data_IF_610313434385
#
_entry.id   IF_610313434385
#
_cell.length_a   1.000
_cell.length_b   1.000
_cell.length_c   1.000
_cell.angle_alpha   90.00
_cell.angle_beta   90.00
_cell.angle_gamma   90.00
#
_symmetry.space_group_name_H-M   'P 1'
#
loop_
_entity.id
_entity.type
_entity.pdbx_description
1 polymer ?
#
# COMPACT_ATOMS: atom_id res chain seq x y z
N UNK A 1 4.24 -0.58 -11.74
CA UNK A 1 4.10 0.78 -10.79
C UNK A 1 3.53 0.72 -9.27
N UNK A 2 4.42 0.24 -8.03
CA UNK A 2 3.66 0.66 -6.95
C UNK A 2 3.79 2.23 -6.36
N UNK A 3 2.63 2.52 -7.10
CA UNK A 3 2.37 3.72 -6.18
C UNK A 3 2.18 3.64 -4.26
N UNK A 4 2.96 4.35 -3.71
CA UNK A 4 2.54 4.44 -2.52
C UNK A 4 1.38 6.14 -2.76
N UNK A 5 -0.38 4.92 -3.08
CA UNK A 5 -1.57 5.97 -3.50
C UNK A 5 -1.82 5.68 -2.07
N UNK A 6 -2.06 6.87 -1.02
CA UNK A 6 -3.05 6.55 0.13
C UNK A 6 -4.55 6.37 -0.23
N UNK A 7 -4.96 5.53 0.69
CA UNK A 7 -6.25 5.26 0.20
C UNK A 7 -6.80 4.53 -1.39
N UNK A 8 -6.55 3.28 -1.42
CA UNK A 8 -6.51 2.58 -3.09
C UNK A 8 -8.09 2.87 -2.94
N UNK A 9 -8.92 3.26 -4.36
CA UNK A 9 -9.35 3.98 -4.28
C UNK A 9 -10.99 2.60 -4.93
N UNK A 10 -11.86 2.17 -4.36
CA UNK A 10 -12.49 0.67 -4.73
C UNK A 10 -13.01 0.73 -6.07
N UNK A 11 -12.80 1.57 -6.82
CA UNK A 11 -13.19 1.52 -8.26
C UNK A 11 -11.89 1.15 -8.89
N UNK A 12 -10.38 1.50 -8.54
CA UNK A 12 -9.08 0.68 -8.66
C UNK A 12 -9.36 -0.61 -8.69
N UNK A 13 -9.89 -1.05 -7.16
CA UNK A 13 -9.53 -2.23 -7.00
C UNK A 13 -10.53 -3.47 -7.46
N UNK A 14 -11.89 -2.57 -8.47
CA UNK A 14 -12.57 -3.49 -8.65
C UNK A 14 -11.99 -3.72 -10.28
N UNK A 15 -11.44 -2.68 -10.54
CA UNK A 15 -10.57 -2.52 -11.95
C UNK A 15 -9.12 -3.69 -11.63
N UNK A 16 -8.54 -3.87 -10.40
CA UNK A 16 -7.39 -4.79 -10.40
C UNK A 16 -7.59 -6.33 -11.00
N UNK A 17 -9.08 -6.33 -10.08
CA UNK A 17 -10.09 -7.63 -9.69
C UNK A 17 -10.35 -8.32 -10.86
N UNK A 18 -11.00 -7.17 -11.92
CA UNK A 18 -11.57 -7.60 -12.92
C UNK A 18 -10.60 -7.14 -14.79
N UNK A 19 -10.04 -7.86 -14.57
CA UNK A 19 -9.02 -7.26 -15.75
C UNK A 19 -9.58 -7.79 -17.24
N UNK A 20 -10.14 -9.32 -17.32
CA UNK A 20 -11.12 -9.65 -18.23
C UNK A 20 -12.41 -9.18 -18.40
N UNK A 21 -13.32 -8.28 -17.41
CA UNK A 21 -14.45 -7.94 -17.60
C UNK A 21 -14.07 -6.81 -18.28
N UNK A 22 -12.77 -5.66 -17.97
CA UNK A 22 -12.82 -4.78 -18.57
C UNK A 22 -11.73 -4.42 -19.56
N UNK A 23 -11.10 -6.04 -20.02
CA UNK A 23 -10.84 -6.29 -21.72
C UNK A 23 -12.33 -6.39 -22.44
N UNK A 24 -12.91 -7.30 -21.99
CA UNK A 24 -14.36 -7.50 -23.10
C UNK A 24 -14.95 -6.02 -23.26
N UNK A 25 -15.47 -5.34 -22.25
CA UNK A 25 -15.97 -4.03 -22.21
C UNK A 25 -15.08 -2.79 -23.10
N UNK A 26 -14.02 -3.31 -23.14
CA UNK A 26 -12.89 -1.91 -23.92
C UNK A 26 -13.24 -2.67 -25.35
N UNK A 27 -12.96 -3.82 -25.66
CA UNK A 27 -13.80 -5.06 -26.57
C UNK A 27 -14.91 -4.42 -27.71
N UNK A 28 -15.62 -4.32 -26.65
CA UNK A 28 -17.33 -3.77 -26.75
C UNK A 28 -17.31 -2.26 -27.12
N UNK A 29 -16.80 -1.35 -26.52
CA UNK A 29 -16.76 -0.23 -26.82
C UNK A 29 -16.19 -0.13 -28.20
N UNK A 30 -14.73 -0.50 -28.54
CA UNK A 30 -14.26 -0.55 -29.87
C UNK A 30 -15.05 -1.14 -31.21
N UNK A 31 -15.82 -1.97 -30.48
CA UNK A 31 -16.65 -2.42 -31.60
C UNK A 31 -17.71 -2.10 -32.04
N UNK A 32 -17.99 -1.26 -31.16
CA UNK A 32 -19.75 -0.23 -31.14
C UNK A 32 -19.45 1.48 -31.78
N UNK A 33 -18.28 1.41 -31.52
CA UNK A 33 -18.00 3.35 -31.58
C UNK A 33 -17.70 3.69 -33.94
N UNK A 34 -18.24 4.16 -34.16
CA UNK A 34 -18.28 4.61 -35.54
C UNK A 34 -17.37 5.56 -35.77
N UNK A 35 -16.78 6.03 -34.42
CA UNK A 35 -15.96 7.26 -34.37
C UNK A 35 -15.11 6.47 -34.57
N UNK A 36 -13.88 6.43 -35.55
CA UNK A 36 -12.40 6.70 -36.53
C UNK A 36 -11.73 6.64 -35.27
N UNK A 37 -12.08 8.30 -34.64
CA UNK A 37 -11.25 8.24 -33.15
C UNK A 37 -11.07 7.78 -32.27
N UNK A 38 -11.70 6.47 -31.79
CA UNK A 38 -11.38 5.74 -30.49
C UNK A 38 -10.63 4.58 -30.89
N UNK A 39 -10.47 4.33 -31.92
CA UNK A 39 -9.56 3.03 -32.78
C UNK A 39 -7.93 3.72 -32.53
N UNK A 40 -7.73 5.35 -32.38
CA UNK A 40 -6.61 6.13 -32.53
C UNK A 40 -6.00 6.87 -31.48
N UNK A 41 -7.43 6.77 -30.02
CA UNK A 41 -7.22 7.54 -29.14
C UNK A 41 -6.55 5.98 -27.96
N UNK A 42 -5.34 6.41 -27.42
CA UNK A 42 -4.56 5.81 -26.50
C UNK A 42 -5.23 4.98 -25.57
N UNK A 43 -5.05 4.00 -25.17
CA UNK A 43 -5.55 2.97 -24.08
C UNK A 43 -6.29 3.19 -22.93
N UNK A 44 -5.96 4.09 -22.21
CA UNK A 44 -6.23 4.87 -20.80
C UNK A 44 -7.55 5.40 -20.91
N UNK A 45 -8.37 6.60 -21.64
CA UNK A 45 -9.60 6.78 -21.92
C UNK A 45 -10.37 5.63 -21.99
N UNK A 46 -10.02 4.89 -23.16
CA UNK A 46 -11.12 3.95 -23.40
C UNK A 46 -11.00 2.95 -21.88
N UNK A 47 -10.24 2.27 -21.73
CA UNK A 47 -10.01 1.72 -20.09
C UNK A 47 -10.65 2.54 -18.81
N UNK A 48 -11.11 3.91 -19.24
CA UNK A 48 -11.52 4.67 -17.90
C UNK A 48 -13.36 4.35 -17.91
N UNK A 49 -13.40 4.85 -19.57
CA UNK A 49 -14.87 4.52 -19.85
C UNK A 49 -15.54 3.45 -19.09
N UNK A 50 -14.60 2.23 -20.12
CA UNK A 50 -15.01 0.38 -19.64
C UNK A 50 -15.26 0.66 -18.08
N UNK A 51 -14.18 1.13 -17.49
CA UNK A 51 -14.30 1.11 -15.74
C UNK A 51 -16.07 1.91 -15.48
N UNK A 52 -16.20 3.03 -15.97
CA UNK A 52 -17.23 3.85 -15.84
C UNK A 52 -18.29 2.64 -16.23
N UNK A 53 -18.46 2.37 -17.06
CA UNK A 53 -19.46 1.26 -17.71
C UNK A 53 -19.87 0.13 -16.49
N UNK A 54 -18.62 -0.48 -16.08
CA UNK A 54 -19.06 -1.60 -15.16
C UNK A 54 -19.10 -1.08 -14.04
N UNK A 55 -18.58 -0.18 -13.45
CA UNK A 55 -18.50 0.13 -11.96
C UNK A 55 -20.07 0.65 -11.90
N UNK A 56 -21.22 -0.21 -11.49
CA UNK A 56 -22.51 0.44 -10.99
C UNK A 56 -22.47 0.59 -9.43
N UNK A 57 -23.41 1.20 -9.20
CA UNK A 57 -23.85 1.29 -7.90
C UNK A 57 -23.51 -0.01 -6.49
N UNK A 58 -23.80 -0.71 -7.69
CA UNK A 58 -23.91 -2.15 -6.62
C UNK A 58 -22.49 -2.92 -6.45
N UNK A 59 -21.55 -2.19 -7.67
CA UNK A 59 -20.49 -2.56 -7.63
C UNK A 59 -19.37 -1.77 -6.44
N UNK A 60 -19.95 -0.13 -6.64
CA UNK A 60 -19.33 0.70 -5.48
C UNK A 60 -19.72 -0.11 -3.70
N UNK A 61 -20.92 -0.42 -3.34
CA UNK A 61 -20.86 -0.79 -2.01
C UNK A 61 -20.13 -2.31 -2.46
N UNK A 62 -20.44 -3.35 -2.90
CA UNK A 62 -19.07 -4.36 -2.75
C UNK A 62 -17.68 -3.73 -2.69
N UNK A 63 -16.98 -2.93 -2.99
CA UNK A 63 -15.48 -2.61 -3.28
C UNK A 63 -15.39 -1.64 -2.29
N UNK A 64 -15.98 -0.88 -1.88
CA UNK A 64 -16.47 -0.10 -0.55
C UNK A 64 -16.26 -1.19 0.66
N UNK A 65 -17.25 -2.12 0.56
CA UNK A 65 -17.28 -3.00 1.73
C UNK A 65 -15.55 -3.85 1.58
N UNK A 66 -15.52 -4.56 0.88
CA UNK A 66 -13.42 -5.41 0.50
C UNK A 66 -12.85 -4.06 1.29
N UNK A 67 -12.83 -3.01 0.92
CA UNK A 67 -12.10 -2.17 1.29
C UNK A 67 -11.89 -1.73 2.41
N UNK A 68 -13.08 -1.53 3.20
CA UNK A 68 -13.17 -1.61 4.82
C UNK A 68 -13.05 -2.72 5.63
N UNK A 69 -12.96 -3.89 5.11
CA UNK A 69 -12.32 -5.27 5.49
C UNK A 69 -10.65 -5.41 5.49
N UNK A 70 -10.52 -4.97 4.18
CA UNK A 70 -8.74 -4.85 4.07
C UNK A 70 -8.23 -3.73 4.78
N UNK A 71 -9.03 -2.77 5.16
CA UNK A 71 -8.28 -1.71 5.80
C UNK A 71 -8.63 -2.10 7.64
N UNK A 72 -9.04 -3.06 8.11
CA UNK A 72 -9.26 -3.77 9.44
C UNK A 72 -8.42 -4.88 9.36
N UNK A 73 -7.96 -5.56 8.54
CA UNK A 73 -6.94 -6.75 8.63
C UNK A 73 -5.15 -6.37 8.64
N UNK A 74 -5.49 -5.69 10.02
CA UNK A 74 -3.88 -4.93 10.54
C UNK A 74 -3.06 -5.84 10.75
N UNK A 75 -3.77 -7.67 10.73
CA UNK A 75 -2.70 -8.30 11.03
C UNK A 75 -1.90 -8.90 9.74
N UNK A 76 -2.54 -9.08 8.80
CA UNK A 76 -2.07 -9.45 7.47
C UNK A 76 -1.74 -8.23 6.60
N UNK A 77 -2.08 -7.25 7.01
CA UNK A 77 -0.92 -6.33 6.32
C UNK A 77 0.43 -5.45 6.81
N UNK A 78 0.10 -5.84 8.25
CA UNK A 78 1.36 -6.12 8.69
C UNK A 78 2.49 -7.01 8.30
N UNK A 79 1.56 -8.35 8.42
CA UNK A 79 2.67 -9.38 7.92
C UNK A 79 3.24 -9.40 6.11
N UNK A 80 2.46 -8.92 5.67
CA UNK A 80 2.46 -8.67 4.05
C UNK A 80 3.48 -7.47 3.89
N UNK A 81 3.31 -6.15 4.79
CA UNK A 81 3.86 -4.73 3.86
C UNK A 81 5.50 -5.32 4.30
N UNK A 82 6.40 -5.59 4.80
CA UNK A 82 7.75 -5.38 4.42
C UNK A 82 7.87 -6.38 3.11
N UNK A 83 7.64 -7.47 2.73
CA UNK A 83 7.96 -7.56 1.58
C UNK A 83 7.59 -6.96 0.16
N UNK A 84 6.00 -6.39 0.30
CA UNK A 84 5.30 -5.58 -0.64
C UNK A 84 6.61 -4.44 -1.00
N UNK A 85 6.79 -3.52 0.53
CA UNK A 85 7.56 -2.65 0.34
C UNK A 85 9.10 -2.98 -0.40
N UNK A 86 9.83 -3.91 0.05
CA UNK A 86 11.02 -4.27 -0.48
C UNK A 86 10.76 -4.29 -1.99
N UNK A 87 9.97 -4.97 -2.67
CA UNK A 87 9.35 -5.04 -3.89
C UNK A 87 9.25 -4.33 -4.71
N UNK A 88 8.58 -3.23 -4.16
CA UNK A 88 8.14 -1.61 -4.79
C UNK A 88 9.35 -1.00 -4.57
N UNK A 89 10.36 -0.79 -3.51
CA UNK A 89 11.49 -0.10 -4.06
C UNK A 89 12.27 -1.19 -4.95
N UNK A 90 12.76 -1.70 -5.20
CA UNK A 90 13.11 -2.90 -6.16
C UNK A 90 12.95 -2.62 -7.49
N UNK A 91 11.64 -2.62 -7.57
CA UNK A 91 11.09 -2.53 -9.05
C UNK A 91 11.27 -1.22 -9.21
N UNK A 92 11.32 0.13 -8.37
CA UNK A 92 11.73 1.15 -8.66
C UNK A 92 13.26 1.34 -9.03
N UNK A 93 14.25 1.01 -8.22
CA UNK A 93 15.80 0.76 -8.55
C UNK A 93 16.13 0.01 -9.83
N UNK A 94 14.62 -0.89 -10.80
CA UNK A 94 15.20 -1.48 -11.61
C UNK A 94 15.00 -0.93 -12.93
N UNK A 95 13.93 0.40 -12.97
CA UNK A 95 13.49 0.81 -13.83
C UNK A 95 15.07 1.68 -14.58
N UNK A 96 15.82 1.60 -14.07
CA UNK A 96 17.20 2.43 -14.49
C UNK A 96 16.85 3.81 -15.01
N UNK A 97 15.67 4.25 -14.00
CA UNK A 97 15.54 5.81 -13.94
C UNK A 97 16.68 6.63 -13.77
N UNK A 98 17.59 6.27 -12.43
CA UNK A 98 17.90 6.70 -11.21
C UNK A 98 19.46 6.38 -11.01
N UNK A 99 19.54 5.21 -12.68
CA UNK A 99 20.74 4.82 -12.93
C UNK A 99 21.72 3.71 -11.29
N UNK A 100 22.73 4.38 -10.75
CA UNK A 100 23.04 3.30 -9.80
C UNK A 100 22.44 3.97 -8.83
N UNK A 101 21.85 3.31 -7.49
CA UNK A 101 21.02 3.60 -6.49
C UNK A 101 21.30 2.83 -5.25
N UNK A 102 21.43 2.71 -4.13
CA UNK A 102 20.78 2.52 -3.06
C UNK A 102 20.42 2.97 -1.75
N UNK A 103 19.12 2.04 -1.76
CA UNK A 103 17.85 2.88 -0.70
C UNK A 103 18.20 1.98 0.46
N UNK A 104 17.60 2.49 1.53
CA UNK A 104 17.34 1.85 2.88
C UNK A 104 16.15 2.46 3.63
N UNK A 105 15.07 2.04 3.93
CA UNK A 105 14.06 2.97 4.47
C UNK A 105 13.82 1.85 6.10
N UNK A 106 13.67 2.94 6.75
CA UNK A 106 13.67 2.08 8.54
C UNK A 106 12.07 2.37 8.59
N UNK A 107 11.15 1.50 9.38
CA UNK A 107 10.03 1.87 9.05
C UNK A 107 9.62 0.71 10.81
N UNK A 108 8.94 1.04 11.31
CA UNK A 108 8.01 0.79 12.72
C UNK A 108 6.26 1.06 12.87
N UNK A 109 5.89 -0.30 13.06
CA UNK A 109 4.64 -0.09 13.81
C UNK A 109 4.17 -1.00 15.38
N UNK A 110 3.15 -0.31 15.33
CA UNK A 110 2.67 -1.55 16.95
C UNK A 110 2.21 -2.78 16.67
N UNK A 111 2.20 -4.13 16.99
CA UNK A 111 2.14 -5.12 17.12
C UNK A 111 0.07 -4.84 18.22
N UNK A 112 -0.60 -5.73 17.87
CA UNK A 112 -1.67 -5.64 18.47
C UNK A 112 -1.42 -6.03 20.35
N UNK A 113 -0.03 -6.31 20.67
CA UNK A 113 0.46 -6.64 21.75
C UNK A 113 0.92 -5.16 22.37
N UNK A 114 0.91 -4.29 21.29
CA UNK A 114 1.96 -3.31 21.77
C UNK A 114 2.67 -2.99 21.90
N UNK A 115 3.52 -4.41 21.32
CA UNK A 115 5.07 -4.47 21.16
C UNK A 115 5.67 -3.62 19.57
N UNK A 116 6.52 -3.19 19.98
CA UNK A 116 7.37 -2.65 18.80
C UNK A 116 7.97 -3.60 17.12
N UNK A 117 7.06 -3.17 16.13
CA UNK A 117 7.62 -4.39 15.16
C UNK A 117 8.79 -3.23 14.81
N UNK A 118 10.13 -3.56 14.04
CA UNK A 118 10.93 -2.54 13.44
C UNK A 118 11.90 -3.04 12.67
N UNK A 119 12.42 -2.58 11.32
CA UNK A 119 13.35 -3.15 10.59
C UNK A 119 13.85 -2.39 9.94
N UNK A 120 15.09 -2.35 8.53
CA UNK A 120 15.69 -1.82 7.76
C UNK A 120 15.29 -2.47 6.53
N UNK A 121 14.55 -2.16 5.26
CA UNK A 121 14.59 -2.36 4.37
C UNK A 121 15.48 -2.27 3.22
N UNK A 122 15.62 -2.83 2.45
CA UNK A 122 17.51 -2.52 1.77
C UNK A 122 16.89 -2.70 0.09
N UNK A 123 17.17 -1.69 -0.87
CA UNK A 123 16.80 -1.75 -2.38
C UNK A 123 17.74 -1.20 -3.06
N UNK A 124 18.42 -1.88 -4.10
CA UNK A 124 19.31 -1.33 -4.83
C UNK A 124 19.40 -2.07 -6.40
N UNK A 125 20.27 -0.85 -7.30
CA UNK A 125 20.42 -1.59 -8.90
C UNK A 125 22.05 -0.61 -9.03
N UNK A 126 22.38 -1.72 -9.65
CA UNK A 126 23.81 -1.45 -10.23
C UNK A 126 23.20 -1.45 -11.80
N UNK A 127 23.36 -0.57 -13.06
CA UNK A 127 23.11 -0.38 -14.08
C UNK A 127 24.01 -0.36 -14.81
N UNK A 128 25.58 -0.79 -14.26
CA UNK A 128 26.42 -1.21 -15.05
C UNK A 128 26.71 -3.00 -14.88
N UNK A 129 26.06 -3.34 -13.87
CA UNK A 129 26.23 -4.85 -13.63
C UNK A 129 24.76 -6.00 -13.94
N UNK A 130 24.02 -4.56 -14.23
CA UNK A 130 22.56 -5.30 -13.95
C UNK A 130 21.79 -6.23 -13.13
N UNK A 131 22.81 -5.71 -12.11
CA UNK A 131 22.18 -6.49 -10.73
C UNK A 131 22.09 -5.65 -9.43
N UNK A 132 20.78 -6.51 -8.32
CA UNK A 132 20.67 -5.80 -7.10
C UNK A 132 21.59 -5.48 -6.89
N UNK A 133 21.60 -4.26 -5.45
CA UNK A 133 22.73 -3.85 -4.49
C UNK A 133 22.22 -4.43 -3.11
N UNK A 134 23.22 -5.18 -2.74
CA UNK A 134 22.47 -6.16 -1.82
C UNK A 134 23.30 -6.32 -0.28
N UNK A 135 23.71 -5.15 -0.35
CA UNK A 135 24.57 -4.36 1.22
C UNK A 135 23.87 -3.79 2.58
N UNK A 136 24.41 -4.15 3.25
CA UNK A 136 23.78 -3.60 4.33
C UNK A 136 24.42 -2.61 4.53
N UNK A 137 24.22 -1.37 5.29
CA UNK A 137 24.85 -0.53 6.21
C UNK A 137 25.86 -0.91 7.67
N UNK A 138 27.00 -0.40 7.26
CA UNK A 138 28.21 -0.76 8.37
C UNK A 138 27.71 -0.89 9.53
N UNK A 139 27.02 0.20 10.09
CA UNK A 139 26.12 0.81 11.43
C UNK A 139 24.65 0.24 11.54
N UNK A 140 24.39 -0.93 10.45
CA UNK A 140 22.86 -1.48 10.72
C UNK A 140 22.81 -1.61 11.83
N UNK A 141 22.79 -1.83 12.99
CA UNK A 141 22.53 -2.97 14.18
C UNK A 141 22.35 -1.33 15.40
N UNK A 142 23.49 -0.41 14.98
CA UNK A 142 23.66 1.19 15.67
C UNK A 142 22.25 1.90 15.11
N UNK A 143 21.91 1.76 13.78
CA UNK A 143 20.60 2.51 13.64
C UNK A 143 19.85 1.68 13.58
N UNK A 144 19.56 0.47 13.21
CA UNK A 144 17.86 -0.19 13.89
C UNK A 144 17.55 0.24 15.38
N UNK A 145 18.82 0.13 16.35
CA UNK A 145 18.73 0.53 17.94
C UNK A 145 18.21 1.93 18.10
N UNK A 146 18.82 2.82 17.37
CA UNK A 146 18.32 4.31 17.09
C UNK A 146 16.68 4.40 16.78
N UNK A 147 16.27 4.01 15.45
CA UNK A 147 15.17 4.14 15.13
C UNK A 147 14.31 3.28 16.07
N UNK A 148 14.37 1.86 16.16
CA UNK A 148 13.80 1.38 17.45
C UNK A 148 13.24 2.29 18.88
N UNK A 149 14.31 2.90 19.45
CA UNK A 149 13.88 3.86 20.18
C UNK A 149 13.56 4.95 20.09
N UNK A 150 13.94 5.95 19.11
CA UNK A 150 13.31 6.68 18.39
C UNK A 150 11.71 6.77 17.96
N UNK A 151 10.90 5.62 17.59
CA UNK A 151 9.94 5.01 16.59
C UNK A 151 9.37 4.54 18.34
N UNK A 152 9.91 4.02 19.55
CA UNK A 152 8.95 3.49 20.57
C UNK A 152 8.32 4.96 21.04
N UNK A 153 9.38 6.28 21.13
CA UNK A 153 8.77 7.27 21.94
C UNK A 153 7.33 7.95 20.67
N UNK A 154 7.76 7.91 19.59
CA UNK A 154 7.03 8.61 18.66
C UNK A 154 5.67 8.06 18.06
N UNK A 155 5.64 6.55 18.28
CA UNK A 155 3.87 5.84 17.83
C UNK A 155 3.38 5.84 18.96
N UNK A 156 1.89 5.98 18.99
CA UNK A 156 1.06 6.21 20.33
C UNK A 156 1.05 4.60 20.67
N UNK A 157 1.01 4.73 22.09
CA UNK A 157 0.82 3.60 22.34
C UNK A 157 -1.11 2.93 22.19
N UNK A 158 -1.12 1.68 22.15
CA UNK A 158 -2.52 1.42 22.35
C UNK A 158 -2.91 1.61 23.59
N UNK A 159 -3.85 2.81 24.24
CA UNK A 159 -4.23 3.02 25.30
C UNK A 159 -4.94 1.97 25.87
N UNK A 160 -3.98 1.05 26.83
CA UNK A 160 -5.29 -0.20 27.64
C UNK A 160 -6.07 0.89 28.52
N UNK A 161 -7.87 0.72 27.87
CA UNK A 161 -8.93 1.26 28.23
C UNK A 161 -8.55 1.23 29.89
N UNK A 162 -8.59 2.44 30.08
CA UNK A 162 -8.37 2.54 31.82
C UNK A 162 -9.54 3.00 32.31
N UNK A 163 -10.40 2.05 32.53
CA UNK A 163 -11.62 2.02 33.29
C UNK A 163 -11.56 2.69 34.80
N UNK A 164 -11.22 3.96 34.57
CA UNK A 164 -11.34 4.58 36.27
C UNK A 164 -13.00 4.09 36.81
N UNK A 165 -12.56 2.94 37.16
CA UNK A 165 -14.36 3.26 38.07
C UNK A 165 -13.90 4.98 38.85
N UNK A 166 -15.01 5.66 38.54
CA UNK A 166 -14.96 7.01 39.43
C UNK A 166 -15.59 5.91 40.47
N UNK A 167 -15.48 5.96 41.54
CA UNK A 167 -15.88 5.42 43.04
C UNK A 167 -16.65 7.08 43.50
N UNK A 168 -17.96 6.95 43.16
CA UNK A 168 -18.83 7.51 44.02
C UNK A 168 -18.41 8.10 45.53
N UNK A 169 -17.42 9.06 46.18
CA UNK A 169 -17.51 9.14 47.26
C UNK A 169 -18.93 9.36 47.90
N UNK A 170 -19.25 8.73 48.85
CA UNK A 170 -20.75 9.07 49.66
C UNK A 170 -20.71 10.18 49.76
N UNK A 171 -22.08 10.79 49.58
CA UNK A 171 -22.25 11.84 50.19
C UNK A 171 -21.92 11.91 51.52
N UNK A 172 -21.15 12.80 52.28
CA UNK A 172 -21.48 13.12 53.74
C UNK A 172 -22.83 13.63 54.29
N UNK A 173 -23.19 13.17 55.28
CA UNK A 173 -24.53 13.69 56.12
C UNK A 173 -24.31 14.83 55.96
#
# INVERSE_FOLDING_TARGET
>A
MVVFQGQYPARELFAYENPEKIAQEIARIRSNTELEDFKRIDSAPVRQTAITNLYSEEQQAIYQEKIREMEGDHALNQLEFPDLLVRALQDICDRNCLGSVSLAVMYAFRKPSDDLEHRIVYAGHNPKTKTPIKTRLHSHDELLKSWAQHSNTVLPCMAKSSISLIRRLPAYP
#
